data_IF_091267702521
#
_entry.id   IF_091267702521
#
_cell.length_a   1.000
_cell.length_b   1.000
_cell.length_c   1.000
_cell.angle_alpha   90.00
_cell.angle_beta   90.00
_cell.angle_gamma   90.00
#
_symmetry.space_group_name_H-M   'P 1'
#
loop_
_entity.id
_entity.type
_entity.pdbx_description
1 polymer ?
#
# COMPACT_ATOMS: atom_id res chain seq x y z
N UNK A 1 -10.89 -4.70 11.52
CA UNK A 1 -10.76 -5.94 10.09
C UNK A 1 -11.21 -5.38 8.50
N UNK A 2 -10.45 -5.35 7.82
CA UNK A 2 -9.46 -6.37 7.69
C UNK A 2 -9.09 -6.10 5.80
N UNK A 3 -9.48 -4.93 5.15
CA UNK A 3 -9.46 -4.44 4.00
C UNK A 3 -7.72 -4.93 3.33
N UNK A 4 -6.82 -4.72 4.53
CA UNK A 4 -5.69 -4.33 3.60
C UNK A 4 -5.23 -5.81 3.43
N UNK A 5 -5.92 -7.45 4.55
CA UNK A 5 -5.85 -8.94 4.28
C UNK A 5 -6.22 -9.26 3.33
N UNK A 6 -7.71 -8.94 2.57
CA UNK A 6 -8.59 -9.59 1.75
C UNK A 6 -7.84 -9.03 0.43
N UNK A 7 -7.52 -7.58 0.41
CA UNK A 7 -6.25 -7.32 -0.78
C UNK A 7 -4.98 -8.03 -1.00
N UNK A 8 -4.32 -8.28 0.28
CA UNK A 8 -3.34 -9.27 0.17
C UNK A 8 -3.41 -10.66 -0.10
N UNK A 9 -4.26 -11.04 0.20
CA UNK A 9 -5.11 -12.58 -0.03
C UNK A 9 -5.23 -12.75 -1.68
N UNK A 10 -5.61 -11.60 -2.23
CA UNK A 10 -6.21 -11.41 -3.76
C UNK A 10 -5.03 -11.33 -4.28
N UNK A 11 -3.58 -10.36 -3.77
CA UNK A 11 -2.50 -10.41 -4.39
C UNK A 11 -1.50 -12.16 -4.64
N UNK A 12 -1.75 -12.49 -3.17
CA UNK A 12 -0.83 -13.77 -3.00
C UNK A 12 -1.30 -14.72 -4.52
N UNK A 13 -2.82 -14.38 -4.44
CA UNK A 13 -3.67 -15.99 -5.07
C UNK A 13 -3.48 -15.25 -6.78
N UNK A 14 -3.73 -13.71 -7.35
CA UNK A 14 -3.93 -13.36 -8.49
C UNK A 14 -2.52 -13.32 -9.45
N UNK A 15 -1.51 -12.68 -8.62
CA UNK A 15 -0.17 -12.07 -8.75
C UNK A 15 0.88 -12.80 -8.34
N UNK A 16 1.52 -13.47 -8.73
CA UNK A 16 2.85 -14.49 -8.87
C UNK A 16 4.18 -13.95 -8.64
N UNK A 17 4.34 -12.94 -9.30
CA UNK A 17 5.33 -11.81 -8.78
C UNK A 17 5.04 -11.08 -7.75
N UNK A 18 3.91 -11.05 -6.47
CA UNK A 18 3.91 -10.24 -5.55
C UNK A 18 5.10 -10.53 -4.52
N UNK A 19 5.82 -9.36 -4.09
CA UNK A 19 7.12 -9.85 -3.12
C UNK A 19 6.26 -9.30 -1.56
N UNK A 20 6.04 -10.82 -1.31
CA UNK A 20 5.66 -10.94 0.38
C UNK A 20 7.12 -10.90 1.08
N UNK A 21 7.61 -10.68 1.23
CA UNK A 21 9.09 -10.83 1.93
C UNK A 21 9.09 -9.17 2.31
N UNK A 22 9.10 -8.05 1.14
CA UNK A 22 8.87 -6.97 1.15
C UNK A 22 7.35 -6.29 1.83
N UNK A 23 6.07 -6.65 2.01
CA UNK A 23 5.26 -6.57 2.40
C UNK A 23 5.05 -6.74 3.93
N UNK A 24 5.66 -8.08 4.15
CA UNK A 24 6.30 -8.66 6.04
C UNK A 24 6.64 -7.51 6.26
N UNK A 25 8.40 -6.87 5.92
CA UNK A 25 8.86 -5.71 6.66
C UNK A 25 8.21 -4.45 6.58
N UNK A 26 7.12 -4.14 5.49
CA UNK A 26 6.09 -3.00 5.59
C UNK A 26 5.38 -2.92 6.63
N UNK A 27 4.65 -4.18 6.58
CA UNK A 27 3.55 -4.47 7.72
C UNK A 27 3.81 -4.27 9.11
N UNK A 28 5.32 -4.83 9.52
CA UNK A 28 5.63 -4.53 10.55
C UNK A 28 6.38 -2.91 11.05
N UNK A 29 6.83 -2.30 10.01
CA UNK A 29 6.94 -0.70 10.00
C UNK A 29 5.87 -0.25 9.91
N UNK A 30 4.96 -0.75 9.12
CA UNK A 30 3.62 0.20 9.61
C UNK A 30 2.52 0.17 10.72
N UNK A 31 3.34 -0.68 11.73
CA UNK A 31 2.92 -1.28 13.71
C UNK A 31 3.51 0.24 13.60
N UNK A 32 4.99 0.55 13.76
CA UNK A 32 5.47 1.71 14.19
C UNK A 32 4.76 2.91 14.29
N UNK A 33 4.53 3.57 15.04
CA UNK A 33 2.92 4.55 15.02
C UNK A 33 3.19 5.96 14.38
N UNK A 34 4.36 5.68 12.82
CA UNK A 34 4.67 6.96 12.30
C UNK A 34 4.96 6.18 10.94
N UNK A 35 4.75 5.49 10.19
CA UNK A 35 4.67 4.88 8.84
C UNK A 35 3.69 5.02 7.95
N UNK A 36 3.64 6.55 7.34
CA UNK A 36 3.13 7.07 6.33
C UNK A 36 2.62 6.24 5.00
N UNK A 37 2.37 4.98 4.73
CA UNK A 37 2.67 4.10 3.38
C UNK A 37 1.29 4.66 2.20
N UNK A 38 2.39 5.01 1.28
CA UNK A 38 1.37 5.65 0.10
C UNK A 38 1.05 4.72 -0.80
N UNK A 39 -0.27 4.73 -1.03
CA UNK A 39 -0.69 3.47 -1.75
C UNK A 39 0.02 3.18 -3.32
N UNK A 40 1.23 4.45 -4.12
CA UNK A 40 2.10 4.08 -4.99
C UNK A 40 3.39 3.63 -4.28
N UNK A 41 3.81 3.64 -3.23
CA UNK A 41 4.91 3.28 -2.66
C UNK A 41 4.78 1.65 -2.35
N UNK A 42 3.18 1.01 -2.13
CA UNK A 42 2.98 -0.37 -2.07
C UNK A 42 3.19 -0.71 -2.89
N UNK A 43 2.41 -0.10 -4.33
CA UNK A 43 2.91 -1.03 -5.94
C UNK A 43 3.80 -1.19 -6.05
N UNK A 44 4.84 -0.43 -5.95
CA UNK A 44 6.29 0.07 -6.66
C UNK A 44 7.00 -0.89 -5.59
N UNK A 45 6.73 -1.45 -4.11
CA UNK A 45 7.45 -1.75 -3.11
C UNK A 45 7.42 -3.41 -3.45
N UNK A 46 5.90 -3.90 -3.69
CA UNK A 46 5.16 -5.35 -3.14
C UNK A 46 4.75 -6.02 -4.95
N UNK A 47 5.28 -4.69 -6.04
CA UNK A 47 4.28 -5.61 -6.98
C UNK A 47 3.27 -5.67 -7.46
N UNK A 48 2.42 -4.80 -6.13
CA UNK A 48 0.53 -5.26 -6.59
C UNK A 48 0.41 -4.72 -7.12
N UNK A 49 -0.50 -5.26 -7.99
CA UNK A 49 -2.09 -5.44 -9.03
C UNK A 49 -3.16 -4.40 -9.12
N UNK A 50 -3.44 -5.50 -7.66
CA UNK A 50 -4.87 -5.25 -6.94
C UNK A 50 -5.40 -3.74 -6.50
N UNK A 51 -4.27 -3.29 -5.99
CA UNK A 51 -4.14 -1.72 -5.70
C UNK A 51 -3.85 -0.63 -6.97
N UNK A 52 -4.54 -0.12 -7.25
CA UNK A 52 -4.11 0.96 -8.51
C UNK A 52 -4.41 2.30 -7.12
N UNK A 53 -2.73 3.14 -7.45
CA UNK A 53 -2.86 4.23 -6.71
C UNK A 53 -2.87 5.21 -7.93
N UNK A 54 -4.09 6.01 -7.96
CA UNK A 54 -4.05 7.24 -8.95
C UNK A 54 -4.23 8.43 -8.36
N UNK A 55 -2.74 9.11 -8.43
CA UNK A 55 -2.77 10.54 -7.82
C UNK A 55 -3.65 11.33 -8.46
N UNK A 56 -4.61 11.53 -7.76
CA UNK A 56 -5.72 12.91 -8.10
C UNK A 56 -4.69 14.15 -8.69
N UNK A 57 -5.95 14.69 -9.45
CA UNK A 57 -4.69 15.52 -10.18
C UNK A 57 -5.18 16.94 -9.67
N UNK A 58 -5.63 17.17 -8.08
CA UNK A 58 -5.70 18.31 -7.49
C UNK A 58 -4.55 18.11 -6.07
N UNK A 59 -3.39 18.51 -5.93
CA UNK A 59 -2.60 18.88 -5.11
C UNK A 59 -3.69 20.18 -4.89
N UNK A 60 -3.82 20.22 -3.54
CA UNK A 60 -4.34 21.56 -2.98
C UNK A 60 -4.21 21.23 -1.19
N UNK A 61 -3.05 22.02 -0.77
CA UNK A 61 -2.74 21.80 0.42
C UNK A 61 -3.56 23.24 0.70
N UNK A 62 -4.65 22.96 1.42
CA UNK A 62 -5.38 24.43 2.18
C UNK A 62 -5.12 24.69 3.77
N UNK A 63 -3.99 24.79 3.80
CA UNK A 63 -3.85 25.69 5.40
C UNK A 63 -4.85 26.83 5.39
N UNK A 64 -5.84 26.71 6.29
CA UNK A 64 -6.57 27.59 7.01
C UNK A 64 -5.83 27.93 7.88
N UNK A 65 -5.89 29.52 8.42
CA UNK A 65 -5.19 30.20 9.42
C UNK A 65 -5.89 29.58 11.07
#
# INVERSE_FOLDING_TARGET
>A
MNTLKFIVLWEILNNPNFNRVKFGTYRNEAGLNRFTMTPSKWIESTDAIGIVSKAGRYGGTYAHL
#
